data_IF_910460585514
#
_entry.id   IF_910460585514
#
_cell.length_a   1.000
_cell.length_b   1.000
_cell.length_c   1.000
_cell.angle_alpha   90.00
_cell.angle_beta   90.00
_cell.angle_gamma   90.00
#
_symmetry.space_group_name_H-M   'P 1'
#
loop_
_entity.id
_entity.type
_entity.pdbx_description
1 polymer ?
#
# COMPACT_ATOMS: atom_id res chain seq x y z
N UNK A 1 10.18 -10.08 -25.68
CA UNK A 1 8.66 -10.21 -25.51
C UNK A 1 8.65 -9.69 -23.99
N UNK A 2 9.57 -9.67 -23.24
CA UNK A 2 9.33 -9.04 -21.51
C UNK A 2 9.02 -7.31 -21.49
N UNK A 3 9.07 -6.08 -22.58
CA UNK A 3 9.11 -5.10 -22.48
C UNK A 3 7.55 -4.65 -22.37
N UNK A 4 6.88 -5.27 -23.34
CA UNK A 4 5.49 -4.77 -23.30
C UNK A 4 4.55 -5.56 -21.99
N UNK A 5 4.89 -6.70 -21.48
CA UNK A 5 3.98 -7.17 -20.36
C UNK A 5 4.41 -6.14 -18.87
N UNK A 6 5.75 -5.84 -19.02
CA UNK A 6 6.54 -4.97 -17.79
C UNK A 6 5.29 -3.80 -17.72
N UNK A 7 5.38 -3.40 -19.22
CA UNK A 7 4.77 -1.69 -19.15
C UNK A 7 3.25 -1.94 -19.11
N UNK A 8 2.89 -2.57 -19.30
CA UNK A 8 1.18 -3.25 -18.67
C UNK A 8 0.92 -3.12 -17.51
N UNK A 9 1.54 -4.35 -16.76
CA UNK A 9 1.75 -4.15 -15.19
C UNK A 9 1.90 -2.84 -14.26
N UNK A 10 3.03 -2.39 -15.04
CA UNK A 10 3.43 -1.11 -14.16
C UNK A 10 2.28 0.19 -14.68
N UNK A 11 1.72 0.34 -15.62
CA UNK A 11 0.82 1.10 -15.77
C UNK A 11 -0.92 0.62 -15.05
N UNK A 12 -0.78 -1.11 -14.92
CA UNK A 12 -2.31 -1.61 -13.64
C UNK A 12 -1.49 -1.05 -12.36
N UNK A 13 -0.50 -0.91 -11.87
CA UNK A 13 0.00 -0.34 -10.49
C UNK A 13 -0.27 0.96 -10.39
N UNK A 14 -0.04 1.83 -11.26
CA UNK A 14 0.33 3.58 -11.45
C UNK A 14 -1.36 3.84 -11.35
N UNK A 15 -2.23 2.69 -12.16
CA UNK A 15 -3.24 3.23 -12.40
C UNK A 15 -4.69 2.82 -11.15
N UNK A 16 -4.01 2.05 -10.56
CA UNK A 16 -4.44 1.09 -8.99
C UNK A 16 -3.94 2.21 -7.80
N UNK A 17 -3.27 2.77 -7.45
CA UNK A 17 -2.88 3.83 -6.52
C UNK A 17 -3.01 4.83 -6.81
N UNK A 18 -3.22 5.51 -8.27
CA UNK A 18 -3.81 6.85 -8.26
C UNK A 18 -5.26 6.85 -7.85
N UNK A 19 -5.96 5.86 -8.40
CA UNK A 19 -7.21 5.96 -7.77
C UNK A 19 -7.38 6.01 -6.47
N UNK A 20 -6.44 5.35 -5.53
CA UNK A 20 -7.08 5.22 -4.36
C UNK A 20 -6.44 7.09 -3.89
N UNK A 21 -5.44 7.53 -4.17
CA UNK A 21 -5.11 8.75 -4.27
C UNK A 21 -5.98 9.95 -4.46
N UNK A 22 -6.77 9.76 -5.77
CA UNK A 22 -7.81 10.15 -6.19
C UNK A 22 -9.17 10.18 -5.67
N UNK A 23 -9.18 9.17 -4.56
CA UNK A 23 -10.75 8.88 -3.43
C UNK A 23 -10.26 9.71 -2.22
N UNK A 24 -11.89 10.37 -1.95
CA UNK A 24 -12.01 11.42 -1.09
C UNK A 24 -12.30 10.50 0.18
N UNK A 25 -12.65 9.33 0.23
CA UNK A 25 -12.83 8.24 1.29
C UNK A 25 -11.16 7.91 1.82
N UNK A 26 -10.16 8.04 1.14
CA UNK A 26 -9.06 7.32 1.39
C UNK A 26 -8.21 8.01 1.48
N UNK A 27 -7.80 9.21 0.85
CA UNK A 27 -6.95 10.86 0.63
C UNK A 27 -7.74 12.17 0.52
N UNK A 28 -7.63 12.84 1.85
CA UNK A 28 -8.32 14.06 1.33
C UNK A 28 -7.52 14.83 0.68
N UNK A 29 -7.61 15.49 -0.30
CA UNK A 29 -6.92 16.52 -1.15
C UNK A 29 -7.34 18.00 -0.51
N UNK A 30 -7.87 18.27 -0.21
CA UNK A 30 -8.49 19.74 0.71
C UNK A 30 -7.32 19.88 1.47
N UNK A 31 -6.29 18.91 1.78
CA UNK A 31 -5.18 19.26 2.88
C UNK A 31 -4.15 19.56 2.39
N UNK A 32 -3.98 19.79 1.01
CA UNK A 32 -3.03 20.50 0.03
C UNK A 32 -3.59 21.77 -0.67
N UNK A 33 -4.47 22.34 -0.50
CA UNK A 33 -5.18 23.84 -1.23
C UNK A 33 -4.57 24.41 -0.25
N UNK A 34 -4.09 25.49 -0.36
CA UNK A 34 -4.02 26.81 0.28
C UNK A 34 -4.46 28.44 0.32
N UNK A 35 -5.06 28.56 -0.79
CA UNK A 35 -6.01 29.30 -1.05
C UNK A 35 -6.28 29.01 -2.22
N UNK A 36 -8.09 28.76 -1.58
CA UNK A 36 -9.02 28.41 -2.94
C UNK A 36 -9.33 28.79 -3.89
N UNK A 37 -9.32 28.17 -5.17
CA UNK A 37 -9.47 28.84 -6.26
C UNK A 37 -8.08 29.24 -7.22
N UNK A 38 -6.63 29.62 -6.26
CA UNK A 38 -5.74 30.35 -6.81
C UNK A 38 -4.51 29.30 -6.79
N UNK A 39 -3.97 28.66 -5.14
CA UNK A 39 -2.46 27.78 -4.81
C UNK A 39 -3.09 26.86 -4.27
N UNK A 40 -2.37 25.29 -4.59
CA UNK A 40 -2.42 24.27 -4.01
C UNK A 40 -1.40 23.50 -4.21
N UNK A 41 -0.77 22.24 -3.14
CA UNK A 41 0.52 21.59 -3.46
C UNK A 41 -0.18 20.42 -4.53
N UNK A 42 0.95 20.51 -5.50
CA UNK A 42 0.64 19.24 -6.00
C UNK A 42 1.86 18.11 -6.01
N UNK A 43 1.38 16.88 -4.78
CA UNK A 43 2.21 15.95 -4.77
C UNK A 43 2.80 14.83 -5.78
N UNK A 44 3.49 14.56 -6.19
CA UNK A 44 4.27 13.54 -7.16
C UNK A 44 4.59 12.24 -6.37
N UNK A 45 4.39 11.51 -6.52
CA UNK A 45 4.84 10.06 -5.85
C UNK A 45 5.20 8.86 -7.15
N UNK A 46 6.31 8.78 -6.88
CA UNK A 46 7.57 8.22 -7.50
C UNK A 46 8.14 6.78 -6.95
N UNK A 47 7.47 5.90 -7.61
CA UNK A 47 7.77 4.25 -6.98
C UNK A 47 8.77 3.67 -7.96
N UNK A 48 10.14 3.38 -7.52
CA UNK A 48 11.19 2.87 -8.12
C UNK A 48 11.20 1.40 -7.51
N UNK A 49 11.08 0.24 -8.71
CA UNK A 49 11.24 -1.20 -8.15
C UNK A 49 12.82 -1.82 -8.38
N UNK A 50 13.18 -1.94 -7.13
CA UNK A 50 14.88 -2.50 -7.35
C UNK A 50 14.87 -3.81 -7.38
N UNK A 51 13.78 -4.82 -6.77
CA UNK A 51 13.86 -6.11 -6.90
C UNK A 51 12.54 -6.56 -7.05
N UNK A 52 11.76 -7.62 -7.83
CA UNK A 52 10.70 -8.18 -7.96
C UNK A 52 10.81 -10.01 -7.45
N UNK A 53 10.28 -9.74 -6.41
CA UNK A 53 10.08 -11.49 -6.30
C UNK A 53 8.64 -12.15 -5.81
N UNK A 54 7.65 -11.10 -6.24
CA UNK A 54 6.57 -11.18 -6.29
C UNK A 54 5.77 -10.25 -5.33
N UNK A 55 4.48 -10.23 -5.58
CA UNK A 55 3.48 -9.21 -4.93
C UNK A 55 3.58 -7.85 -5.16
N UNK A 56 3.57 -7.40 -5.95
CA UNK A 56 4.06 -6.01 -5.89
C UNK A 56 3.35 -4.80 -5.93
N UNK A 57 2.03 -5.36 -6.24
CA UNK A 57 0.70 -4.15 -5.63
C UNK A 57 0.88 -3.48 -4.30
N UNK A 58 1.00 -4.90 -3.36
CA UNK A 58 0.84 -4.83 -1.94
C UNK A 58 2.18 -3.81 -1.63
N UNK A 59 3.35 -4.15 -1.97
CA UNK A 59 4.80 -3.48 -1.80
C UNK A 59 4.60 -2.05 -2.08
N UNK A 60 4.06 -1.66 -3.31
CA UNK A 60 3.47 -0.47 -3.66
C UNK A 60 3.02 0.38 -2.99
N UNK A 61 1.93 -0.49 -2.44
CA UNK A 61 0.99 0.38 -1.33
C UNK A 61 1.50 0.80 -0.01
N UNK A 62 2.15 0.10 0.39
CA UNK A 62 3.19 0.00 1.64
C UNK A 62 3.90 0.86 1.66
N UNK A 63 4.66 1.51 0.71
CA UNK A 63 5.88 1.98 0.14
C UNK A 63 5.17 3.61 -0.30
N UNK A 64 4.18 3.48 -0.82
CA UNK A 64 3.51 4.70 -0.67
C UNK A 64 2.78 5.21 0.55
N UNK A 65 2.13 4.75 1.20
CA UNK A 65 1.80 4.82 2.61
C UNK A 65 2.71 5.45 3.58
N UNK A 66 3.46 4.75 3.77
CA UNK A 66 5.12 4.90 4.62
C UNK A 66 5.74 6.35 3.51
N UNK A 67 5.96 6.58 2.42
CA UNK A 67 6.49 7.71 1.93
C UNK A 67 5.75 8.76 2.26
N UNK A 68 4.18 9.14 2.45
CA UNK A 68 3.46 10.13 2.29
C UNK A 68 3.20 10.39 3.75
N UNK A 69 3.25 9.20 4.96
CA UNK A 69 3.42 9.38 5.95
C UNK A 69 4.75 10.00 6.74
N UNK A 70 5.28 10.14 6.24
CA UNK A 70 6.94 10.49 6.44
C UNK A 70 6.68 12.19 5.55
N UNK A 71 6.18 12.46 4.66
CA UNK A 71 6.26 13.65 3.99
C UNK A 71 5.98 14.69 4.54
N UNK A 72 7.47 16.36 4.83
CA UNK A 72 7.18 17.05 5.50
C UNK A 72 6.41 18.19 4.28
N UNK A 73 5.37 19.06 4.34
CA UNK A 73 5.11 19.78 3.50
C UNK A 73 5.69 21.45 3.86
N UNK A 74 6.03 21.96 3.14
CA UNK A 74 6.85 23.11 4.21
C UNK A 74 5.97 24.27 4.15
N UNK A 75 5.98 24.72 5.32
CA UNK A 75 5.13 25.88 5.64
C UNK A 75 5.00 27.09 4.91
N UNK A 76 3.91 27.87 4.58
CA UNK A 76 3.69 28.68 3.64
C UNK A 76 3.44 30.13 3.80
N UNK A 77 3.52 31.14 3.92
CA UNK A 77 3.47 32.67 4.17
C UNK A 77 2.40 33.24 2.98
N UNK A 78 1.22 33.34 3.07
CA UNK A 78 0.16 34.12 2.15
C UNK A 78 -0.06 35.74 2.60
N UNK A 79 0.46 36.14 1.40
CA UNK A 79 0.33 37.55 1.37
C UNK A 79 -1.11 38.17 0.92
N UNK A 80 -1.78 38.79 0.90
CA UNK A 80 -3.01 39.29 0.67
C UNK A 80 -2.89 40.51 0.25
N UNK A 81 -2.34 41.62 -1.00
CA UNK A 81 -1.96 42.69 -1.29
C UNK A 81 -3.96 43.52 -1.46
N UNK A 82 -4.18 44.13 -0.53
CA UNK A 82 -5.58 44.81 -0.80
C UNK A 82 -5.66 45.66 -1.79
N UNK A 83 -4.93 46.15 -2.45
CA UNK A 83 -5.07 46.94 -3.72
C UNK A 83 -5.07 46.43 -4.43
N UNK A 84 -4.31 45.20 -5.11
CA UNK A 84 -4.67 44.66 -5.95
C UNK A 84 -5.88 43.44 -6.25
N UNK A 85 -5.79 42.96 -5.09
CA UNK A 85 -6.59 41.40 -5.40
C UNK A 85 -5.45 40.60 -5.10
N UNK A 86 -4.40 40.47 -5.39
CA UNK A 86 -3.08 39.88 -5.60
C UNK A 86 -2.96 38.78 -4.20
N UNK A 87 -2.50 37.52 -4.63
CA UNK A 87 -2.48 36.28 -3.55
C UNK A 87 -1.08 36.60 -4.04
N UNK A 88 -0.07 36.29 -3.07
CA UNK A 88 1.22 36.05 -2.95
C UNK A 88 1.42 34.81 -2.32
N UNK A 89 2.25 33.46 -1.94
CA UNK A 89 2.49 32.33 -1.73
C UNK A 89 4.19 32.29 -1.74
N UNK A 90 4.64 32.44 -0.12
CA UNK A 90 6.07 32.44 -0.33
C UNK A 90 6.52 31.46 0.79
N UNK A 91 7.70 30.28 0.57
CA UNK A 91 7.89 29.45 1.43
C UNK A 91 8.57 29.82 2.35
N UNK A 92 8.24 29.17 3.68
CA UNK A 92 9.06 29.14 4.69
C UNK A 92 9.86 28.82 4.82
N UNK A 93 11.59 29.90 4.97
CA UNK A 93 12.84 29.07 5.07
C UNK A 93 13.00 28.74 6.34
N UNK A 94 11.94 28.18 7.19
CA UNK A 94 12.37 27.90 8.32
C UNK A 94 12.25 26.16 8.45
N UNK A 95 13.24 25.38 8.47
CA UNK A 95 13.59 23.89 8.29
C UNK A 95 12.48 22.86 9.18
N UNK A 96 12.08 23.84 10.27
CA UNK A 96 11.28 23.27 11.36
C UNK A 96 9.80 23.29 11.41
N UNK A 97 9.52 24.16 10.48
CA UNK A 97 8.06 24.27 10.24
C UNK A 97 7.64 23.90 9.27
N UNK A 98 6.89 22.48 9.35
CA UNK A 98 6.20 21.85 8.37
C UNK A 98 5.09 21.00 9.18
N UNK A 99 4.29 21.05 7.53
CA UNK A 99 2.94 20.21 7.67
C UNK A 99 3.32 19.21 8.18
N UNK A 100 2.62 18.02 8.35
CA UNK A 100 2.24 16.54 7.83
C UNK A 100 0.84 15.73 7.07
N UNK A 101 0.97 14.97 5.95
CA UNK A 101 -0.13 14.25 5.18
C UNK A 101 -0.71 13.89 6.04
N UNK A 102 -1.85 14.23 6.19
CA UNK A 102 -2.38 12.58 7.04
C UNK A 102 -3.55 11.82 5.97
N UNK A 103 -2.57 10.58 6.45
CA UNK A 103 -2.78 9.19 6.02
C UNK A 103 -3.72 8.05 7.10
N UNK A 104 -4.09 8.81 7.81
CA UNK A 104 -5.30 7.62 8.57
C UNK A 104 -6.04 7.15 7.56
N UNK A 105 -6.50 6.99 6.72
CA UNK A 105 -7.49 6.77 6.12
C UNK A 105 -7.10 5.85 4.78
N UNK A 106 -5.74 6.11 4.45
CA UNK A 106 -4.52 5.69 3.65
C UNK A 106 -5.12 4.28 3.29
N UNK A 107 -5.34 3.10 2.56
CA UNK A 107 -5.83 1.79 2.44
C UNK A 107 -4.42 1.37 2.24
N UNK A 108 -3.97 -0.43 2.19
CA UNK A 108 -3.17 -0.45 1.99
C UNK A 108 -3.42 -1.74 0.92
N UNK A 109 -3.02 -2.40 -0.18
CA UNK A 109 -3.44 -3.39 -1.16
C UNK A 109 -3.01 -4.63 -0.48
N UNK A 110 -4.11 -5.69 -0.61
CA UNK A 110 -3.29 -6.94 -0.19
C UNK A 110 -4.17 -7.81 -1.25
N UNK A 111 -3.08 -8.70 -2.15
CA UNK A 111 -3.88 -9.43 -3.20
C UNK A 111 -3.63 -10.54 -2.89
N UNK A 112 -4.95 -11.41 -3.17
CA UNK A 112 -4.75 -12.81 -2.33
C UNK A 112 -5.21 -13.60 -3.86
N UNK A 113 -4.60 -14.99 -4.51
CA UNK A 113 -3.92 -15.38 -5.47
C UNK A 113 -5.06 -17.22 -4.86
N UNK A 114 -5.97 -17.85 -6.19
CA UNK A 114 -6.12 -18.30 -6.13
C UNK A 114 -5.32 -19.82 -6.64
N UNK A 115 -4.85 -20.70 -5.55
CA UNK A 115 -3.50 -21.84 -6.11
C UNK A 115 -4.75 -23.23 -6.07
N UNK A 116 -4.97 -24.07 -6.78
CA UNK A 116 -6.13 -25.51 -6.35
C UNK A 116 -7.19 -24.88 -5.84
N UNK A 117 -7.89 -24.23 -5.49
CA UNK A 117 -9.42 -23.98 -5.12
C UNK A 117 -8.73 -23.28 -3.15
N UNK A 118 -7.05 -23.37 -3.08
CA UNK A 118 -6.68 -22.76 -2.08
C UNK A 118 -6.69 -21.18 -1.72
N UNK A 119 -7.02 -20.39 -1.10
CA UNK A 119 -6.67 -18.85 -1.27
C UNK A 119 -5.00 -18.55 -0.71
N UNK A 120 -4.66 -18.05 -1.06
CA UNK A 120 -2.85 -17.54 -0.68
C UNK A 120 -2.85 -15.94 -0.56
N UNK A 121 -2.01 -15.26 0.05
CA UNK A 121 -1.24 -14.42 0.57
C UNK A 121 -0.16 -14.27 0.04
N UNK A 122 0.05 -13.12 -0.28
CA UNK A 122 2.01 -13.08 -0.55
C UNK A 122 2.91 -13.91 -1.44
N UNK A 123 2.42 -14.06 -2.90
CA UNK A 123 2.71 -15.00 -3.66
C UNK A 123 4.00 -14.99 -4.44
N UNK A 124 5.17 -15.65 -3.99
CA UNK A 124 6.55 -15.94 -4.58
C UNK A 124 6.11 -15.80 -6.44
N UNK A 125 6.85 -15.41 -7.11
CA UNK A 125 6.85 -15.76 -8.62
C UNK A 125 6.34 -17.07 -9.15
N UNK A 126 6.87 -18.29 -7.99
CA UNK A 126 6.58 -19.64 -8.45
C UNK A 126 5.63 -19.39 -8.04
N UNK A 127 4.59 -19.12 -6.78
CA UNK A 127 3.30 -19.24 -6.92
C UNK A 127 2.21 -18.63 -7.41
N UNK A 128 2.72 -16.97 -7.87
CA UNK A 128 2.24 -16.43 -8.76
C UNK A 128 1.58 -17.23 -10.24
N UNK A 129 2.84 -18.02 -10.46
CA UNK A 129 2.82 -18.45 -12.07
C UNK A 129 2.06 -19.57 -12.23
N UNK A 130 1.61 -20.39 -11.22
CA UNK A 130 0.89 -21.30 -11.08
C UNK A 130 -0.94 -20.53 -10.35
N UNK A 131 -1.08 -19.86 -10.37
CA UNK A 131 -2.13 -18.85 -9.85
C UNK A 131 -3.08 -18.72 -11.26
N UNK A 132 -3.93 -19.21 -11.28
CA UNK A 132 -4.85 -18.98 -12.19
C UNK A 132 -5.88 -17.62 -12.39
N UNK A 133 -6.05 -17.01 -11.17
CA UNK A 133 -6.93 -15.78 -10.90
C UNK A 133 -6.43 -15.31 -9.44
N UNK A 134 -6.66 -13.96 -9.23
CA UNK A 134 -6.01 -13.65 -8.16
C UNK A 134 -6.73 -11.89 -8.76
N UNK A 135 -7.12 -11.37 -6.93
CA UNK A 135 -7.86 -10.29 -6.66
C UNK A 135 -6.83 -9.03 -5.79
N UNK A 136 -6.80 -8.03 -6.03
CA UNK A 136 -5.92 -6.98 -5.65
C UNK A 136 -6.65 -6.04 -4.67
N UNK A 137 -6.95 -6.34 -3.37
CA UNK A 137 -8.24 -5.64 -2.12
C UNK A 137 -7.23 -4.68 -1.83
N UNK A 138 -7.85 -2.86 -1.68
CA UNK A 138 -7.10 -2.05 -1.17
C UNK A 138 -8.91 -2.12 0.10
N UNK A 139 -7.84 -2.27 1.07
CA UNK A 139 -8.30 -2.27 2.42
C UNK A 139 -7.66 -1.28 3.48
N UNK A 140 -8.97 0.25 3.89
CA UNK A 140 -8.44 0.92 4.65
C UNK A 140 -8.35 0.15 6.18
N UNK A 141 -7.74 1.09 7.29
CA UNK A 141 -7.57 0.72 8.58
C UNK A 141 -8.71 0.16 9.27
N UNK A 142 -9.72 0.82 8.59
CA UNK A 142 -11.13 0.39 9.21
C UNK A 142 -11.79 -1.21 8.83
N UNK A 143 -11.02 -1.88 7.98
CA UNK A 143 -11.09 -2.93 7.67
C UNK A 143 -12.20 -3.12 6.38
N UNK A 144 -12.36 -1.77 6.15
CA UNK A 144 -13.60 -1.30 4.43
C UNK A 144 -13.03 -1.81 3.55
N UNK A 145 -13.15 -2.50 2.69
CA UNK A 145 -12.95 -2.40 0.83
C UNK A 145 -13.51 -1.50 0.29
N UNK A 146 -12.35 -0.76 -0.68
CA UNK A 146 -12.38 0.66 -1.23
C UNK A 146 -11.87 0.08 -2.53
N UNK A 147 -11.10 -0.46 -2.96
CA UNK A 147 -10.76 -1.17 -4.65
C UNK A 147 -10.31 -2.43 -4.41
N UNK A 148 -10.93 -3.17 -5.78
CA UNK A 148 -10.89 -4.40 -6.14
C UNK A 148 -10.47 -4.72 -7.43
N UNK A 149 -9.34 -4.77 -7.84
CA UNK A 149 -9.02 -5.57 -9.02
C UNK A 149 -8.79 -7.24 -9.26
N UNK A 150 -9.03 -7.63 -10.49
CA UNK A 150 -9.12 -8.96 -10.67
C UNK A 150 -8.02 -8.81 -12.10
N UNK A 151 -7.21 -9.72 -11.50
CA UNK A 151 -6.30 -10.12 -12.70
C UNK A 151 -5.93 -12.25 -12.94
N UNK A 152 -5.56 -12.42 -13.89
CA UNK A 152 -5.38 -13.54 -14.53
C UNK A 152 -6.08 -13.92 -15.42
N UNK A 153 -6.42 -15.21 -16.28
CA UNK A 153 -7.17 -15.57 -16.98
C UNK A 153 -8.44 -16.48 -16.46
N UNK A 154 -8.05 -17.28 -15.00
CA UNK A 154 -9.11 -17.90 -14.44
C UNK A 154 -10.17 -17.01 -14.12
N UNK A 155 -11.40 -17.94 -14.42
CA UNK A 155 -12.70 -18.02 -13.23
C UNK A 155 -12.57 -17.70 -11.83
N UNK A 156 -13.34 -16.79 -11.20
CA UNK A 156 -13.69 -17.20 -9.81
C UNK A 156 -15.51 -17.13 -9.58
N UNK A 157 -15.72 -18.07 -8.93
CA UNK A 157 -16.95 -17.91 -8.04
C UNK A 157 -17.68 -16.94 -7.53
N UNK A 158 -18.26 -16.18 -6.93
CA UNK A 158 -19.01 -15.46 -5.89
C UNK A 158 -18.19 -15.58 -4.99
N UNK A 159 -18.42 -16.83 -4.55
CA UNK A 159 -18.37 -17.43 -3.17
C UNK A 159 -16.84 -17.17 -2.74
N UNK A 160 -16.17 -17.18 -3.82
CA UNK A 160 -14.49 -17.33 -3.99
C UNK A 160 -14.29 -16.00 -3.58
N UNK A 161 -14.99 -15.27 -4.44
CA UNK A 161 -14.62 -14.21 -4.35
C UNK A 161 -14.94 -13.23 -2.94
N UNK A 162 -15.69 -13.55 -2.12
CA UNK A 162 -16.20 -13.52 -0.69
C UNK A 162 -15.60 -14.22 0.21
N UNK A 163 -14.94 -15.00 -0.15
CA UNK A 163 -14.00 -15.52 1.12
C UNK A 163 -12.64 -15.00 0.86
N UNK A 164 -12.54 -15.09 -0.17
CA UNK A 164 -10.95 -14.07 -0.73
C UNK A 164 -10.96 -12.52 0.07
N UNK A 165 -12.29 -12.41 -0.20
CA UNK A 165 -12.47 -10.36 0.47
C UNK A 165 -12.50 -10.69 1.98
N UNK A 166 -12.69 -11.36 2.74
CA UNK A 166 -12.55 -11.60 4.15
C UNK A 166 -11.27 -11.74 4.23
N UNK A 167 -10.62 -12.94 3.93
CA UNK A 167 -9.11 -12.89 4.05
C UNK A 167 -8.26 -11.71 4.00
N UNK A 168 -8.53 -11.15 2.87
CA UNK A 168 -8.08 -9.42 2.53
C UNK A 168 -8.01 -8.42 3.68
N UNK A 169 -9.30 -8.69 4.29
CA UNK A 169 -9.85 -7.36 5.25
C UNK A 169 -8.91 -7.87 6.12
N UNK A 170 -9.27 -9.12 6.70
CA UNK A 170 -8.27 -9.35 8.21
C UNK A 170 -6.92 -9.35 7.92
N UNK A 171 -6.28 -9.75 6.73
CA UNK A 171 -4.54 -9.85 6.80
C UNK A 171 -4.56 -8.10 6.43
N UNK A 172 -4.98 -6.90 5.57
CA UNK A 172 -5.18 -5.74 5.69
C UNK A 172 -5.36 -5.03 6.95
N UNK A 173 -6.39 -5.57 8.24
CA UNK A 173 -6.26 -4.53 8.83
C UNK A 173 -5.13 -5.13 9.68
N UNK A 174 -4.08 -5.94 9.99
CA UNK A 174 -3.61 -6.54 10.47
C UNK A 174 -1.95 -5.64 9.94
N UNK A 175 -2.00 -5.77 8.58
CA UNK A 175 -1.06 -5.02 7.85
C UNK A 175 -0.97 -3.20 8.20
N UNK A 176 -1.99 -2.42 8.30
CA UNK A 176 -2.28 -1.73 8.32
C UNK A 176 -1.75 -0.71 9.75
N UNK A 177 -2.37 -1.78 10.69
CA UNK A 177 -1.50 -1.34 12.35
C UNK A 177 -0.08 -1.62 12.34
N UNK A 178 0.55 -3.30 11.84
CA UNK A 178 2.01 -3.00 12.11
C UNK A 178 2.83 -1.77 11.09
N UNK A 179 1.94 -1.73 9.54
CA UNK A 179 2.54 -0.40 9.10
C UNK A 179 2.64 1.26 9.50
N UNK A 180 1.94 1.29 10.27
CA UNK A 180 1.72 2.82 11.03
C UNK A 180 2.63 2.11 12.51
N UNK A 181 2.43 1.41 13.26
CA UNK A 181 3.42 1.21 14.29
C UNK A 181 4.74 0.93 13.75
N UNK A 182 5.47 0.43 12.50
CA UNK A 182 6.73 0.79 12.33
C UNK A 182 7.52 1.81 12.11
N UNK A 183 6.18 3.37 10.92
CA UNK A 183 6.14 4.21 10.82
C UNK A 183 6.43 5.09 11.84
N UNK A 184 5.72 5.01 13.07
CA UNK A 184 5.73 5.49 14.43
C UNK A 184 7.04 5.21 15.20
N UNK A 185 7.83 4.35 15.14
CA UNK A 185 9.03 3.89 15.89
C UNK A 185 10.05 4.30 14.66
N UNK A 186 9.83 4.47 13.48
CA UNK A 186 10.73 5.09 12.42
C UNK A 186 10.87 6.92 12.93
N UNK A 187 9.69 7.15 13.32
CA UNK A 187 10.04 8.75 13.41
C UNK A 187 10.81 8.79 14.86
N UNK A 188 10.45 8.16 15.60
CA UNK A 188 10.83 8.00 17.14
C UNK A 188 12.35 7.79 17.42
N UNK A 189 12.83 6.96 16.33
CA UNK A 189 14.46 6.60 16.37
C UNK A 189 15.10 7.71 15.82
N UNK A 190 14.53 7.86 14.61
CA UNK A 190 15.36 9.73 13.64
C UNK A 190 15.16 10.81 14.81
N UNK A 191 14.27 11.31 15.85
CA UNK A 191 14.36 12.20 16.82
C UNK A 191 15.74 11.85 17.71
N UNK A 192 15.44 10.96 18.10
CA UNK A 192 16.78 10.26 19.39
C UNK A 192 18.08 9.94 18.60
N UNK A 193 18.24 9.84 17.11
CA UNK A 193 19.64 9.49 16.55
C UNK A 193 19.53 11.36 16.05
N UNK A 194 20.06 12.05 16.22
CA UNK A 194 20.04 13.79 15.51
C UNK A 194 21.13 12.93 14.08
N UNK A 195 20.17 13.54 13.42
CA UNK A 195 20.12 13.71 11.06
C UNK A 195 21.29 12.71 11.17
N UNK A 196 21.18 11.26 11.16
CA UNK A 196 21.48 10.25 10.39
C UNK A 196 20.36 10.07 9.43
N UNK A 197 21.04 9.84 8.14
CA UNK A 197 19.88 9.28 6.87
C UNK A 197 19.84 7.42 6.92
N UNK A 198 19.95 6.96 8.17
CA UNK A 198 19.63 5.70 8.12
C UNK A 198 18.21 5.56 7.43
N UNK A 199 18.03 4.46 6.62
CA UNK A 199 17.22 3.73 5.64
C UNK A 199 16.30 3.16 6.47
N UNK A 200 14.97 3.15 6.23
CA UNK A 200 14.32 1.51 6.68
C UNK A 200 14.59 0.67 6.43
N UNK A 201 15.77 0.46 7.11
CA UNK A 201 16.16 -1.34 6.95
C UNK A 201 14.81 -2.07 7.38
N UNK A 202 14.09 -2.31 6.44
CA UNK A 202 13.00 -3.69 6.83
C UNK A 202 14.22 -4.83 7.19
N UNK A 203 14.21 -4.76 8.38
CA UNK A 203 14.88 -6.45 8.47
C UNK A 203 14.42 -7.53 8.13
N UNK A 204 15.15 -8.07 7.42
CA UNK A 204 14.39 -9.17 5.89
C UNK A 204 13.83 -10.34 7.09
N UNK A 205 13.65 -10.31 8.48
CA UNK A 205 12.76 -11.54 8.88
C UNK A 205 11.52 -10.60 9.40
N UNK A 206 10.80 -9.33 8.80
CA UNK A 206 9.65 -8.88 8.99
C UNK A 206 8.37 -8.74 8.04
N UNK A 207 8.75 -9.01 6.75
CA UNK A 207 7.57 -9.42 5.95
C UNK A 207 7.99 -11.28 5.19
N UNK A 208 8.85 -12.15 5.66
CA UNK A 208 8.90 -13.46 5.42
C UNK A 208 7.93 -14.33 6.41
N UNK A 209 7.59 -13.55 7.30
CA UNK A 209 6.97 -13.93 8.13
C UNK A 209 5.30 -13.33 8.60
N UNK A 210 4.43 -13.80 7.78
CA UNK A 210 2.82 -14.03 7.83
C UNK A 210 2.50 -14.22 9.68
N UNK A 211 1.83 -13.81 10.49
CA UNK A 211 1.47 -14.11 11.65
C UNK A 211 1.44 -15.33 11.89
N UNK A 212 1.91 -15.93 12.37
CA UNK A 212 1.97 -17.71 13.00
C UNK A 212 0.28 -17.88 13.27
N UNK A 213 -0.26 -16.82 13.34
CA UNK A 213 -1.90 -17.68 13.77
C UNK A 213 -2.54 -17.69 12.10
N UNK A 214 -2.15 -17.42 10.96
CA UNK A 214 -2.64 -17.10 9.80
C UNK A 214 -1.72 -18.91 8.75
N UNK A 215 -0.12 -18.51 9.08
CA UNK A 215 0.02 -20.20 9.30
C UNK A 215 -0.83 -21.10 9.59
N UNK A 216 -0.91 -21.48 10.62
CA UNK A 216 -1.85 -22.93 11.67
C UNK A 216 -2.95 -22.55 11.11
N UNK A 217 -4.05 -21.48 10.58
CA UNK A 217 -5.12 -21.87 9.78
C UNK A 217 -5.06 -22.32 7.97
N UNK A 218 -3.48 -22.78 7.75
CA UNK A 218 -3.39 -23.22 6.64
C UNK A 218 -2.80 -24.82 7.13
N UNK A 219 -2.22 -24.73 8.33
CA UNK A 219 -1.57 -25.96 8.44
C UNK A 219 -2.75 -27.35 9.14
N UNK A 220 -3.56 -26.97 9.86
CA UNK A 220 -4.90 -27.10 10.04
C UNK A 220 -6.15 -28.09 8.86
N UNK A 221 -5.81 -27.10 7.53
CA UNK A 221 -6.46 -27.58 6.58
C UNK A 221 -5.15 -28.90 5.93
N UNK A 222 -3.89 -28.62 5.82
CA UNK A 222 -3.14 -29.53 5.35
C UNK A 222 -3.50 -31.42 5.80
N UNK A 223 -3.76 -31.07 7.17
CA UNK A 223 -3.70 -32.80 7.98
C UNK A 223 -5.30 -33.20 7.49
N UNK A 224 -6.06 -32.84 6.37
CA UNK A 224 -6.73 -33.42 5.31
C UNK A 224 -6.73 -33.93 4.23
N UNK A 225 -5.63 -33.47 3.41
CA UNK A 225 -4.83 -33.53 2.60
C UNK A 225 -3.65 -34.97 2.38
N UNK A 226 -3.26 -35.62 3.62
CA UNK A 226 -2.31 -36.78 3.29
C UNK A 226 -2.88 -37.65 3.36
N UNK A 227 -4.38 -37.80 2.60
CA UNK A 227 -4.05 -39.43 2.52
C UNK A 227 -4.03 -39.44 0.83
N UNK A 228 -3.45 -40.80 0.45
CA UNK A 228 -2.82 -41.19 -1.10
C UNK A 228 -1.60 -40.68 -1.83
N UNK A 229 -0.72 -40.55 -1.61
CA UNK A 229 0.53 -40.81 -2.89
C UNK A 229 1.44 -41.51 -2.08
N UNK A 230 1.63 -42.84 -1.56
CA UNK A 230 3.11 -43.85 -1.01
C UNK A 230 3.40 -44.63 -1.71
N UNK A 231 3.80 -44.78 -3.24
CA UNK A 231 4.28 -45.33 -3.67
C UNK A 231 4.26 -47.23 -3.72
N UNK A 232 2.89 -47.21 -5.10
CA UNK A 232 3.19 -48.71 -5.70
C UNK A 232 2.17 -47.90 -7.29
#
# INVERSE_FOLDING_TARGET
MFGRHRRQYTKQIARSLNYILNNPKCFDLTQLCVVKGHHCWLVHVDISVLRYEGNLHDACSFAMKAALSETKVPALKVNHDEETNEVSVDVCDDPYQYGVLDVSNLPVFITVGQINGVHTVDTTIKEDSVTLARITYGIKPSGSIVYMNKDGGGSLDLLNIRSMGKIASDSGLQMNALLMKKIQLSKEKQASWGHTNERLLFDDDTFTRIPSRIQRALSNNQSKLDFGLKQI
#
